data_IF_608657147805
#
_entry.id   IF_608657147805
#
_cell.length_a   1.000
_cell.length_b   1.000
_cell.length_c   1.000
_cell.angle_alpha   90.00
_cell.angle_beta   90.00
_cell.angle_gamma   90.00
#
_symmetry.space_group_name_H-M   'P 1'
#
loop_
_entity.id
_entity.type
_entity.pdbx_description
1 polymer ?
#
# COMPACT_ATOMS: atom_id res chain seq x y z
N UNK A 1 -4.00 11.45 5.98
CA UNK A 1 -2.59 10.28 6.58
C UNK A 1 -1.34 11.50 7.01
N UNK A 2 -0.91 12.61 6.35
CA UNK A 2 -0.19 13.54 6.60
C UNK A 2 -0.25 13.75 8.73
N UNK A 3 -1.06 14.21 8.88
CA UNK A 3 -1.21 14.15 10.47
C UNK A 3 -1.01 13.07 10.67
N UNK A 4 -1.33 11.59 10.83
CA UNK A 4 -0.69 9.80 11.25
C UNK A 4 0.33 10.12 11.20
N UNK A 5 1.19 10.47 10.30
CA UNK A 5 2.91 10.10 10.11
C UNK A 5 3.24 10.74 10.82
N UNK A 6 2.89 12.12 10.97
CA UNK A 6 3.43 13.12 11.91
C UNK A 6 3.32 12.67 13.70
N UNK A 7 2.25 11.91 13.86
CA UNK A 7 1.91 11.70 15.43
C UNK A 7 3.06 10.03 15.32
N UNK A 8 3.39 9.66 14.39
CA UNK A 8 4.26 8.14 14.46
C UNK A 8 5.40 8.27 14.19
N UNK A 9 6.09 9.67 13.32
CA UNK A 9 7.51 10.39 13.67
C UNK A 9 7.82 10.80 15.17
N UNK A 10 6.93 11.51 15.56
CA UNK A 10 6.92 11.97 17.29
C UNK A 10 7.17 10.48 18.15
N UNK A 11 5.89 9.66 17.92
CA UNK A 11 6.14 8.74 18.63
C UNK A 11 7.26 7.80 18.50
N UNK A 12 7.95 7.90 17.59
CA UNK A 12 9.59 7.21 17.35
C UNK A 12 10.11 7.90 18.49
N UNK A 13 10.42 9.29 17.90
CA UNK A 13 11.79 10.24 18.42
C UNK A 13 10.99 10.58 19.72
N UNK A 14 10.29 10.50 20.55
CA UNK A 14 9.87 9.87 21.92
C UNK A 14 10.49 9.05 22.66
N UNK A 15 10.05 7.61 21.82
CA UNK A 15 10.93 6.83 22.52
C UNK A 15 12.55 6.36 22.64
N UNK A 16 12.73 7.18 21.25
CA UNK A 16 14.47 6.85 21.03
C UNK A 16 14.73 7.87 22.51
N UNK A 17 14.61 9.01 22.51
CA UNK A 17 14.96 9.79 23.70
C UNK A 17 15.15 9.10 24.47
N UNK A 18 13.63 8.51 25.03
CA UNK A 18 13.77 7.82 26.46
C UNK A 18 14.94 6.47 26.69
N UNK A 19 15.14 6.35 25.53
CA UNK A 19 15.95 4.92 25.42
C UNK A 19 17.71 5.94 25.52
N UNK A 20 17.63 6.97 25.23
CA UNK A 20 19.07 7.34 24.94
C UNK A 20 19.11 8.70 25.35
N UNK A 21 19.01 9.09 26.66
CA UNK A 21 19.09 10.10 27.72
C UNK A 21 20.43 11.27 27.39
N UNK A 22 21.29 11.07 27.05
CA UNK A 22 21.75 11.88 26.03
C UNK A 22 21.83 12.55 24.71
N UNK A 23 21.08 12.04 24.10
CA UNK A 23 20.78 12.20 22.70
C UNK A 23 20.60 13.56 22.62
N UNK A 24 20.84 14.66 21.97
CA UNK A 24 20.60 16.09 21.81
C UNK A 24 20.38 16.34 20.31
N UNK A 25 19.67 15.17 19.69
CA UNK A 25 19.27 14.76 17.74
C UNK A 25 18.21 14.05 17.98
N UNK A 26 17.63 14.19 17.30
CA UNK A 26 16.43 13.18 16.89
C UNK A 26 16.57 11.98 15.68
N UNK A 27 16.65 10.65 15.49
CA UNK A 27 16.65 10.17 14.59
C UNK A 27 15.97 10.87 13.21
N UNK A 28 16.28 10.49 12.05
CA UNK A 28 16.09 10.67 10.89
C UNK A 28 14.56 9.50 10.45
N UNK A 29 13.56 10.02 9.99
CA UNK A 29 12.12 9.23 9.81
C UNK A 29 11.58 9.75 8.23
N UNK A 30 12.12 8.69 7.69
CA UNK A 30 11.61 8.94 6.13
C UNK A 30 10.07 8.00 6.09
N UNK A 31 9.09 8.84 5.85
CA UNK A 31 7.43 8.41 5.67
C UNK A 31 7.48 7.86 4.28
N UNK A 32 6.83 6.84 4.00
CA UNK A 32 6.58 6.23 3.31
C UNK A 32 5.16 5.47 3.20
N UNK A 33 4.14 5.55 2.10
CA UNK A 33 2.75 5.34 2.44
C UNK A 33 2.90 4.13 0.71
N UNK A 34 2.24 3.45 1.52
CA UNK A 34 1.81 2.56 -0.10
C UNK A 34 0.80 2.50 0.15
N UNK A 35 -0.08 2.94 -1.32
CA UNK A 35 -1.60 3.04 -1.12
C UNK A 35 -1.83 1.85 -1.98
N UNK A 36 -3.19 0.74 -1.76
CA UNK A 36 -3.54 0.03 -2.20
C UNK A 36 -5.12 0.23 -1.81
N UNK A 37 -6.22 0.10 -3.12
CA UNK A 37 -7.55 0.32 -2.67
C UNK A 37 -8.05 -0.99 -3.01
N UNK A 38 -8.56 -2.14 -2.27
CA UNK A 38 -9.10 -3.06 -2.70
C UNK A 38 -10.02 -3.12 -3.53
N UNK A 39 -10.91 -1.67 -3.17
CA UNK A 39 -12.71 -1.58 -3.38
C UNK A 39 -12.68 -1.02 -4.72
N UNK A 40 -11.43 -0.14 -4.85
CA UNK A 40 -11.53 0.25 -6.36
C UNK A 40 -10.30 0.43 -6.35
N UNK A 41 -9.46 -0.74 -7.09
CA UNK A 41 -8.05 -0.96 -7.61
C UNK A 41 -7.27 0.27 -8.38
N UNK A 42 -8.12 0.64 -9.82
CA UNK A 42 -7.79 1.78 -10.68
C UNK A 42 -8.29 3.27 -10.16
N UNK A 43 -8.79 3.00 -9.23
CA UNK A 43 -8.57 4.67 -8.70
C UNK A 43 -7.51 5.30 -7.43
N UNK A 44 -6.46 6.19 -8.39
CA UNK A 44 -5.46 6.90 -7.69
C UNK A 44 -5.63 7.61 -6.17
N UNK A 45 -4.67 7.27 -5.29
CA UNK A 45 -4.47 8.59 -4.07
C UNK A 45 -4.59 9.99 -5.30
N UNK A 46 -5.69 10.59 -4.10
CA UNK A 46 -6.09 12.21 -3.82
C UNK A 46 -6.06 12.60 -2.99
N UNK A 47 -5.74 12.52 -1.82
CA UNK A 47 -5.66 12.85 -0.54
C UNK A 47 -4.33 13.78 -0.48
N UNK A 48 -4.37 15.09 0.03
CA UNK A 48 -2.61 15.55 0.77
C UNK A 48 -1.61 14.64 0.73
N UNK A 49 0.04 14.70 0.64
CA UNK A 49 0.43 14.17 1.23
C UNK A 49 1.83 15.10 1.86
N UNK A 50 1.14 16.14 1.74
CA UNK A 50 2.09 17.21 3.26
C UNK A 50 1.11 17.90 3.94
N UNK A 51 1.54 17.85 5.03
CA UNK A 51 1.18 17.80 6.31
C UNK A 51 0.81 19.84 5.89
N UNK A 52 1.00 20.76 5.37
CA UNK A 52 1.15 21.92 5.63
C UNK A 52 -0.71 22.25 4.31
N UNK A 53 -0.74 21.24 3.03
CA UNK A 53 -1.54 20.96 2.78
C UNK A 53 -3.30 20.74 3.49
N UNK A 54 -3.03 20.15 4.71
CA UNK A 54 -4.17 19.65 5.27
C UNK A 54 -4.36 20.75 6.40
N UNK A 55 -3.32 21.89 6.81
CA UNK A 55 -3.65 23.09 7.62
C UNK A 55 -4.47 24.41 7.07
N UNK A 56 -5.79 24.88 7.70
CA UNK A 56 -6.56 25.46 7.75
C UNK A 56 -5.73 27.08 7.76
N UNK A 57 -4.95 27.57 6.24
CA UNK A 57 -4.72 28.45 6.51
C UNK A 57 -5.07 29.72 5.36
N UNK A 58 -5.43 30.58 5.66
CA UNK A 58 -6.04 31.96 5.35
C UNK A 58 -4.89 32.21 3.77
N UNK A 59 -5.74 32.42 2.75
CA UNK A 59 -5.42 32.68 1.37
C UNK A 59 -4.33 33.52 1.67
N UNK A 60 -3.06 33.70 0.84
CA UNK A 60 -2.18 35.10 1.27
C UNK A 60 -1.34 34.96 2.25
N UNK A 61 -1.36 34.13 3.52
CA UNK A 61 -1.13 33.76 4.48
C UNK A 61 -0.01 32.91 4.74
N UNK A 62 -0.40 31.79 3.50
CA UNK A 62 1.01 30.72 3.76
C UNK A 62 1.95 30.88 3.17
N UNK A 63 2.90 31.86 2.68
CA UNK A 63 4.02 32.08 2.46
C UNK A 63 4.88 32.58 3.55
N UNK A 64 4.10 33.78 4.41
CA UNK A 64 4.41 34.52 5.98
C UNK A 64 4.50 33.26 6.56
N UNK A 65 3.73 32.15 6.51
CA UNK A 65 3.47 31.54 7.56
C UNK A 65 4.53 30.00 7.12
N UNK A 66 4.85 29.43 6.33
CA UNK A 66 6.18 28.74 5.90
C UNK A 66 7.16 28.59 6.47
N UNK A 67 7.53 29.48 7.09
CA UNK A 67 9.05 29.17 8.40
C UNK A 67 8.36 28.38 9.91
N UNK A 68 7.36 28.95 9.70
CA UNK A 68 6.65 28.39 11.07
C UNK A 68 6.15 27.26 11.25
N UNK A 69 5.86 26.74 9.93
CA UNK A 69 5.33 25.57 10.16
C UNK A 69 5.84 24.16 9.80
N UNK A 70 6.11 22.72 10.31
CA UNK A 70 6.76 22.01 10.47
C UNK A 70 6.69 21.21 8.84
N UNK A 71 7.72 21.33 8.25
CA UNK A 71 7.54 20.96 6.63
C UNK A 71 7.73 19.23 6.90
N UNK A 72 6.44 18.52 6.70
CA UNK A 72 6.76 16.72 6.59
C UNK A 72 5.68 16.24 4.70
N UNK A 73 6.13 16.00 4.48
CA UNK A 73 5.98 15.55 2.91
C UNK A 73 6.08 14.04 3.22
N UNK A 74 5.65 13.05 2.56
CA UNK A 74 5.99 11.97 2.32
C UNK A 74 5.53 10.99 1.01
N UNK A 75 6.68 9.94 1.11
CA UNK A 75 6.62 9.45 -0.49
C UNK A 75 5.19 8.29 -0.45
N UNK A 76 4.83 8.63 -1.33
CA UNK A 76 3.69 8.05 -2.10
C UNK A 76 3.83 7.09 -2.79
N UNK A 77 4.22 5.36 -2.28
CA UNK A 77 3.28 4.57 -3.90
C UNK A 77 2.49 4.64 -3.77
N UNK A 78 1.88 4.77 -5.19
CA UNK A 78 0.01 4.47 -5.55
C UNK A 78 0.50 3.37 -6.23
N UNK A 79 0.22 2.22 -5.92
CA UNK A 79 -0.18 0.98 -6.95
C UNK A 79 -1.22 0.91 -7.66
N UNK A 80 -2.17 1.75 -7.35
CA UNK A 80 -3.83 1.77 -8.50
C UNK A 80 -3.05 2.91 -10.05
N UNK A 81 -2.08 3.51 -9.67
CA UNK A 81 -1.23 3.83 -10.89
C UNK A 81 -0.39 3.51 -11.58
N UNK A 82 0.17 2.53 -11.31
CA UNK A 82 1.26 2.11 -11.70
C UNK A 82 0.59 0.71 -12.67
N UNK A 83 1.47 0.69 -13.78
CA UNK A 83 1.58 -0.73 -14.34
C UNK A 83 2.22 -1.71 -13.87
N UNK A 84 1.31 -3.14 -14.08
CA UNK A 84 2.34 -4.43 -13.15
C UNK A 84 3.60 -4.90 -14.10
N UNK A 85 3.80 -4.21 -15.27
CA UNK A 85 4.90 -4.71 -16.08
C UNK A 85 5.56 -3.46 -15.44
N UNK A 86 5.36 -2.17 -15.37
CA UNK A 86 6.36 -1.34 -14.50
C UNK A 86 6.55 -1.14 -13.20
N UNK A 87 6.29 -1.78 -12.79
CA UNK A 87 6.38 -2.38 -11.26
C UNK A 87 7.12 -3.57 -11.00
N UNK A 88 7.22 -4.46 -12.23
CA UNK A 88 8.32 -5.48 -12.36
C UNK A 88 9.30 -4.90 -12.94
N UNK A 89 9.45 -3.65 -13.84
CA UNK A 89 10.98 -3.23 -14.08
C UNK A 89 11.43 -2.61 -13.34
N UNK A 90 11.14 -1.99 -12.12
CA UNK A 90 11.60 -1.34 -11.02
C UNK A 90 12.52 -1.88 -10.58
N UNK A 91 13.80 -1.68 -9.88
CA UNK A 91 15.03 -2.08 -9.16
C UNK A 91 14.75 -2.15 -7.75
N UNK A 92 13.58 -2.79 -7.56
CA UNK A 92 13.11 -3.71 -6.40
C UNK A 92 13.52 -4.89 -6.21
N UNK A 93 13.86 -5.45 -4.80
CA UNK A 93 14.21 -6.83 -4.04
C UNK A 93 13.35 -7.59 -4.77
N UNK A 94 13.33 -8.50 -4.26
CA UNK A 94 12.25 -10.09 -4.89
C UNK A 94 11.15 -10.10 -4.15
N UNK A 95 11.63 -9.82 -3.06
CA UNK A 95 11.18 -9.62 -1.68
C UNK A 95 9.56 -8.44 -1.82
N UNK A 96 10.47 -7.05 -2.31
CA UNK A 96 9.38 -5.86 -2.34
C UNK A 96 8.70 -6.27 -3.51
N UNK A 97 9.29 -6.43 -4.51
CA UNK A 97 8.45 -6.47 -5.72
C UNK A 97 7.33 -7.57 -5.52
N UNK A 98 7.80 -8.95 -4.69
CA UNK A 98 6.66 -9.27 -5.06
C UNK A 98 5.38 -9.32 -4.19
N UNK A 99 5.62 -8.36 -2.74
CA UNK A 99 4.67 -7.54 -2.10
C UNK A 99 3.68 -7.09 -2.82
N UNK A 100 4.57 -5.93 -3.45
CA UNK A 100 3.66 -5.29 -4.25
C UNK A 100 3.07 -5.75 -5.26
N UNK A 101 3.27 -6.83 -5.70
CA UNK A 101 2.46 -6.97 -6.89
C UNK A 101 1.29 -8.01 -6.33
N UNK A 102 1.17 -8.75 -5.01
CA UNK A 102 0.79 -9.55 -4.43
C UNK A 102 -0.86 -8.24 -3.93
N UNK A 103 -0.10 -7.01 -3.46
CA UNK A 103 -1.03 -6.40 -2.99
C UNK A 103 -1.95 -5.85 -3.54
N UNK A 104 -1.24 -5.25 -5.71
CA UNK A 104 -1.83 -5.03 -6.23
C UNK A 104 -2.76 -6.22 -7.07
N UNK A 105 -2.77 -6.78 -7.27
CA UNK A 105 -3.42 -8.62 -8.13
C UNK A 105 -4.12 -9.22 -6.98
N UNK A 106 -4.39 -9.04 -5.62
CA UNK A 106 -4.97 -10.35 -5.19
C UNK A 106 -6.48 -9.14 -5.07
N UNK A 107 -6.54 -8.12 -5.44
CA UNK A 107 -8.05 -7.22 -5.19
C UNK A 107 -8.80 -7.09 -6.48
N UNK A 108 -8.26 -7.48 -7.81
CA UNK A 108 -8.43 -7.37 -8.68
C UNK A 108 -8.70 -8.39 -9.34
N UNK A 109 -9.96 -9.69 -8.56
CA UNK A 109 -9.88 -10.75 -9.23
C UNK A 109 -8.93 -11.66 -9.94
N UNK A 110 -7.93 -11.79 -9.43
CA UNK A 110 -6.75 -12.74 -10.15
C UNK A 110 -6.69 -12.38 -11.65
N UNK A 111 -7.17 -11.71 -12.18
CA UNK A 111 -7.66 -11.02 -13.64
C UNK A 111 -6.49 -12.22 -14.09
N UNK A 112 -6.84 -13.51 -15.30
CA UNK A 112 -6.62 -14.80 -15.66
C UNK A 112 -5.39 -14.09 -16.90
N UNK A 113 -4.95 -12.44 -17.10
CA UNK A 113 -3.66 -12.10 -17.81
C UNK A 113 -2.87 -11.61 -16.80
N UNK A 114 -2.58 -11.69 -15.58
CA UNK A 114 -1.32 -11.79 -14.46
C UNK A 114 -0.84 -13.11 -14.76
N UNK A 115 0.60 -13.31 -15.52
CA UNK A 115 1.45 -13.98 -15.66
C UNK A 115 2.05 -14.10 -14.43
N UNK A 116 1.76 -15.73 -13.38
CA UNK A 116 2.10 -15.73 -12.75
C UNK A 116 3.28 -16.47 -12.89
N UNK A 117 4.08 -16.78 -14.04
CA UNK A 117 5.41 -17.54 -14.35
C UNK A 117 6.43 -16.33 -14.96
N UNK A 118 5.74 -15.07 -14.89
CA UNK A 118 6.23 -13.93 -14.76
C UNK A 118 7.33 -13.52 -13.79
N UNK A 119 6.95 -14.17 -12.46
CA UNK A 119 7.35 -14.04 -10.79
C UNK A 119 8.01 -15.03 -10.31
N UNK A 120 8.17 -16.35 -11.17
CA UNK A 120 8.64 -17.50 -10.98
C UNK A 120 10.02 -17.46 -10.08
N UNK A 121 10.75 -16.38 -10.91
CA UNK A 121 11.88 -16.11 -10.54
C UNK A 121 12.13 -15.50 -9.10
N UNK A 122 11.44 -14.30 -8.80
CA UNK A 122 11.14 -13.95 -7.34
C UNK A 122 10.30 -14.70 -6.81
N UNK A 123 9.48 -15.30 -6.71
CA UNK A 123 9.26 -16.13 -5.98
C UNK A 123 9.72 -17.61 -5.22
N UNK A 124 10.96 -17.84 -6.30
CA UNK A 124 12.13 -18.78 -5.96
C UNK A 124 12.87 -17.94 -5.16
N UNK A 125 13.08 -16.46 -5.49
CA UNK A 125 13.96 -16.37 -4.57
C UNK A 125 13.31 -16.02 -3.16
N UNK A 126 12.42 -16.01 -3.19
CA UNK A 126 11.92 -15.50 -1.67
C UNK A 126 11.75 -16.83 -0.99
N UNK A 127 11.35 -17.83 -2.04
CA UNK A 127 11.81 -19.40 -1.16
C UNK A 127 13.06 -19.73 -0.74
N UNK A 128 13.52 -19.43 -1.12
CA UNK A 128 15.30 -20.65 -1.75
C UNK A 128 16.35 -19.16 -0.43
N UNK A 129 15.25 -18.44 0.19
CA UNK A 129 16.27 -17.38 1.41
C UNK A 129 16.37 -18.29 2.22
N UNK A 130 17.60 -18.29 2.99
CA UNK A 130 17.91 -18.98 3.64
C UNK A 130 17.99 -17.56 4.73
N UNK A 131 16.89 -17.21 5.76
CA UNK A 131 17.26 -16.31 6.41
C UNK A 131 17.17 -16.91 7.91
N UNK A 132 17.89 -17.19 8.98
CA UNK A 132 17.96 -17.62 9.95
C UNK A 132 17.27 -16.89 10.68
N UNK A 133 16.26 -16.31 10.76
CA UNK A 133 15.09 -15.63 11.62
C UNK A 133 13.46 -15.63 11.01
N UNK A 134 13.92 -16.49 9.73
CA UNK A 134 12.79 -16.73 8.94
C UNK A 134 12.20 -18.08 8.98
N UNK A 135 11.75 -18.63 9.68
CA UNK A 135 11.09 -19.87 9.95
C UNK A 135 9.21 -19.61 9.75
N UNK A 136 9.31 -21.32 8.59
CA UNK A 136 7.53 -21.66 8.71
C UNK A 136 6.82 -20.35 8.52
N UNK A 137 5.60 -20.09 9.36
CA UNK A 137 4.53 -19.22 9.01
C UNK A 137 5.26 -18.21 9.15
N UNK A 138 6.25 -17.36 9.83
CA UNK A 138 6.53 -16.32 9.76
C UNK A 138 7.38 -15.85 8.76
N UNK A 139 7.62 -16.71 7.71
CA UNK A 139 8.54 -16.26 6.99
C UNK A 139 7.86 -15.12 6.07
N UNK A 140 8.36 -14.63 5.02
CA UNK A 140 7.53 -13.20 4.17
C UNK A 140 6.99 -14.53 3.40
N UNK A 141 7.11 -15.58 2.80
CA UNK A 141 6.56 -16.27 1.37
C UNK A 141 5.16 -17.08 1.96
N UNK A 142 5.38 -17.30 3.42
CA UNK A 142 4.00 -17.39 4.83
C UNK A 142 3.26 -16.56 4.79
N UNK A 143 3.82 -15.05 5.05
CA UNK A 143 2.62 -14.00 5.09
C UNK A 143 2.13 -13.87 4.26
N UNK A 144 2.67 -13.83 2.85
CA UNK A 144 2.26 -13.75 1.61
C UNK A 144 0.65 -14.61 1.43
N UNK A 145 1.33 -15.16 1.61
CA UNK A 145 0.13 -16.64 1.48
C UNK A 145 -0.80 -16.35 1.83
N UNK A 146 -0.42 -16.08 3.52
CA UNK A 146 -1.84 -15.75 4.61
C UNK A 146 -2.32 -14.92 3.97
N UNK A 147 -1.49 -13.40 3.45
CA UNK A 147 -2.66 -12.44 2.89
C UNK A 147 -3.29 -12.92 2.03
N UNK A 148 -2.96 -13.48 0.45
CA UNK A 148 -3.72 -13.89 -0.62
C UNK A 148 -4.79 -14.47 -0.28
N UNK A 149 -4.95 -15.62 0.68
CA UNK A 149 -5.70 -16.39 1.24
C UNK A 149 -7.29 -15.83 1.89
N UNK A 150 -6.37 -14.38 3.24
CA UNK A 150 -7.27 -13.80 3.68
C UNK A 150 -8.10 -12.89 3.06
N UNK A 151 -7.69 -11.94 1.66
CA UNK A 151 -8.06 -11.20 0.87
C UNK A 151 -8.55 -11.53 0.04
N UNK A 152 -7.95 -12.72 -0.51
CA UNK A 152 -8.91 -13.31 -2.08
C UNK A 152 -10.20 -13.89 -1.44
N UNK A 153 -10.53 -14.37 -0.20
CA UNK A 153 -11.57 -14.89 -0.51
C UNK A 153 -12.76 -14.28 0.28
N UNK A 154 -12.52 -12.78 0.41
CA UNK A 154 -12.78 -11.35 0.92
C UNK A 154 -14.02 -10.97 -0.05
N UNK A 155 -13.05 -10.83 -1.67
CA UNK A 155 -13.27 -10.44 -2.34
C UNK A 155 -14.54 -11.42 -3.53
N UNK A 156 -14.24 -12.31 -3.23
CA UNK A 156 -15.43 -13.39 -4.07
C UNK A 156 -16.89 -13.50 -3.37
N UNK A 157 -16.91 -13.10 -2.38
CA UNK A 157 -17.94 -13.05 -1.32
C UNK A 157 -18.86 -12.19 -1.90
N UNK A 158 -18.45 -10.76 -1.95
CA UNK A 158 -18.93 -9.22 -2.18
C UNK A 158 -19.40 -9.41 -3.74
N UNK A 159 -18.36 -9.57 -4.86
CA UNK A 159 -19.01 -9.88 -6.24
C UNK A 159 -20.12 -10.48 -6.27
N UNK A 160 -20.29 -11.83 -5.64
CA UNK A 160 -21.45 -13.00 -6.23
C UNK A 160 -22.72 -12.31 -5.12
N UNK A 161 -22.63 -11.01 -4.17
CA UNK A 161 -24.06 -10.62 -3.96
C UNK A 161 -24.54 -9.43 -4.86
N UNK A 162 -23.97 -9.11 -5.95
CA UNK A 162 -24.38 -8.11 -6.79
C UNK A 162 -24.23 -8.20 -8.62
N UNK A 163 -24.34 -9.71 -8.77
CA UNK A 163 -25.41 -10.40 -9.76
C UNK A 163 -26.93 -9.54 -10.18
N UNK A 164 -27.49 -8.79 -10.84
CA UNK A 164 -28.66 -8.57 -10.88
C UNK A 164 -29.53 -10.01 -11.53
N UNK A 165 -30.62 -10.29 -11.11
CA UNK A 165 -31.01 -11.32 -11.23
C UNK A 165 -31.81 -11.00 -13.49
N UNK A 166 -31.24 -11.85 -14.29
CA UNK A 166 -31.87 -11.57 -15.65
C UNK A 166 -33.33 -11.70 -15.35
N UNK A 167 -33.65 -10.90 -15.42
CA UNK A 167 -35.27 -10.73 -16.04
C UNK A 167 -35.86 -11.45 -17.39
N UNK A 168 -37.02 -11.90 -17.54
CA UNK A 168 -37.30 -13.04 -18.24
C UNK A 168 -37.85 -12.33 -19.96
N UNK A 169 -37.93 -13.01 -20.91
CA UNK A 169 -38.43 -12.06 -22.28
C UNK A 169 -39.97 -12.39 -21.84
N UNK A 170 -40.86 -10.97 -21.85
CA UNK A 170 -42.05 -10.88 -21.98
C UNK A 170 -42.24 -10.44 -23.40
N UNK A 171 -42.66 -11.74 -24.20
CA UNK A 171 -43.28 -11.59 -25.16
C UNK A 171 -44.46 -10.49 -25.49
N UNK A 172 -44.75 -10.01 -26.61
CA UNK A 172 -46.13 -9.09 -26.69
C UNK A 172 -46.89 -10.15 -27.27
N UNK A 173 -48.11 -9.95 -27.13
CA UNK A 173 -49.38 -10.34 -27.90
C UNK A 173 -49.64 -9.05 -28.80
N UNK A 174 -50.27 -9.19 -29.98
CA UNK A 174 -50.80 -8.55 -31.12
C UNK A 174 -52.02 -7.79 -30.58
#
# INVERSE_FOLDING_TARGET
MPFRLLEYAVRIWRRHLDQHPGATRLSTVLPVVVHHNPARPDRPWSAPTGLTDILDLEPGTAAAMAPYLPRLEFLLEDLAAIDINELRAQPLTAEARLTLVVLKSVTSSLRPDVDLDAFADDLAAVINRSDPHDSGEESLFGLIMRYVLLVGTHHQKTTKRCSPASDPPHGRPT
#
